data_IF_577580684714
#
_entry.id   IF_577580684714
#
_cell.length_a   1.000
_cell.length_b   1.000
_cell.length_c   1.000
_cell.angle_alpha   90.00
_cell.angle_beta   90.00
_cell.angle_gamma   90.00
#
_symmetry.space_group_name_H-M   'P 1'
#
loop_
_entity.id
_entity.type
_entity.pdbx_description
1 polymer ?
#
# COMPACT_ATOMS: atom_id res chain seq x y z
N UNK A 1 -14.01 10.93 -10.49
CA UNK A 1 -14.94 9.59 -10.02
C UNK A 1 -14.70 8.33 -11.11
N UNK A 2 -15.23 8.33 -12.21
CA UNK A 2 -14.34 7.09 -13.00
C UNK A 2 -13.21 6.57 -12.86
N UNK A 3 -12.77 7.70 -13.33
CA UNK A 3 -11.13 7.51 -13.86
C UNK A 3 -10.26 6.62 -12.51
N UNK A 4 -10.20 6.99 -11.78
CA UNK A 4 -10.16 6.49 -10.35
C UNK A 4 -10.07 5.26 -9.94
N UNK A 5 -11.62 4.55 -9.83
CA UNK A 5 -12.19 3.13 -10.08
C UNK A 5 -12.03 2.52 -10.92
N UNK A 6 -11.32 3.04 -12.65
CA UNK A 6 -10.67 1.64 -13.22
C UNK A 6 -9.05 1.85 -12.96
N UNK A 7 -8.63 2.51 -12.64
CA UNK A 7 -6.92 2.60 -12.34
C UNK A 7 -7.15 1.60 -11.01
N UNK A 8 -7.55 1.66 -10.31
CA UNK A 8 -7.63 0.83 -8.89
C UNK A 8 -7.94 -0.77 -9.17
N UNK A 9 -8.56 -1.13 -10.10
CA UNK A 9 -9.70 -1.85 -10.85
C UNK A 9 -8.11 -2.77 -11.76
N UNK A 10 -7.85 -1.75 -12.60
CA UNK A 10 -6.31 -2.29 -13.25
C UNK A 10 -5.03 -2.97 -12.40
N UNK A 11 -5.02 -1.74 -10.96
CA UNK A 11 -3.94 -2.44 -10.41
C UNK A 11 -3.97 -3.53 -9.37
N UNK A 12 -5.74 -3.57 -8.98
CA UNK A 12 -5.72 -5.23 -8.29
C UNK A 12 -6.06 -6.13 -9.81
N UNK A 13 -6.28 -6.03 -10.65
CA UNK A 13 -5.81 -7.42 -11.77
C UNK A 13 -4.56 -7.50 -12.33
N UNK A 14 -3.54 -5.85 -11.79
CA UNK A 14 -1.87 -6.41 -12.08
C UNK A 14 -1.23 -7.14 -10.97
N UNK A 15 -2.26 -6.67 -9.46
CA UNK A 15 -1.39 -7.47 -8.38
C UNK A 15 -1.31 -9.09 -8.45
N UNK A 16 -1.85 -9.83 -8.87
CA UNK A 16 -1.88 -11.41 -8.81
C UNK A 16 -1.02 -11.45 -9.97
N UNK A 17 -0.83 -10.88 -11.51
CA UNK A 17 0.11 -11.62 -12.62
C UNK A 17 1.29 -11.95 -11.57
N UNK A 18 2.29 -10.30 -11.37
CA UNK A 18 3.51 -10.78 -10.96
C UNK A 18 3.61 -12.12 -10.26
N UNK A 19 2.97 -12.44 -8.87
CA UNK A 19 3.47 -13.74 -8.22
C UNK A 19 2.83 -15.07 -9.26
N UNK A 20 2.02 -14.61 -9.57
CA UNK A 20 1.92 -15.60 -10.78
C UNK A 20 3.01 -16.53 -11.68
N UNK A 21 3.58 -15.25 -12.21
CA UNK A 21 4.68 -16.18 -13.26
C UNK A 21 5.90 -15.49 -13.06
N UNK A 22 5.95 -15.18 -11.74
CA UNK A 22 7.48 -14.96 -11.10
C UNK A 22 7.21 -15.15 -10.10
N UNK A 23 6.77 -16.17 -9.54
CA UNK A 23 6.76 -16.88 -7.94
C UNK A 23 8.03 -17.26 -7.72
N UNK A 24 9.03 -18.09 -8.39
CA UNK A 24 10.03 -18.71 -8.21
C UNK A 24 11.42 -17.75 -7.88
N UNK A 25 11.13 -16.30 -8.31
CA UNK A 25 11.67 -15.23 -8.30
C UNK A 25 11.76 -13.95 -7.35
N UNK A 26 11.10 -14.44 -6.60
CA UNK A 26 10.44 -13.93 -5.32
C UNK A 26 11.12 -14.01 -4.03
N UNK A 27 12.03 -13.23 -3.81
CA UNK A 27 12.44 -13.48 -2.22
C UNK A 27 11.68 -13.20 -1.13
N UNK A 28 9.95 -12.51 -1.19
CA UNK A 28 9.41 -12.14 -0.34
C UNK A 28 7.66 -12.17 -1.09
N UNK A 29 6.92 -11.96 0.06
CA UNK A 29 5.51 -11.57 -0.68
C UNK A 29 5.34 -9.94 -1.34
N UNK A 30 4.64 -9.65 -2.45
CA UNK A 30 4.60 -8.42 -2.74
C UNK A 30 3.51 -7.90 -2.32
N UNK A 31 4.01 -6.60 -1.17
CA UNK A 31 3.98 -5.58 -0.65
C UNK A 31 2.84 -4.68 -1.67
N UNK A 32 2.29 -3.57 -1.25
CA UNK A 32 1.75 -2.64 -1.96
C UNK A 32 0.98 -1.37 -1.19
N UNK A 33 1.92 -0.16 -1.55
CA UNK A 33 1.23 0.54 -0.96
C UNK A 33 -0.01 1.26 -1.82
N UNK A 34 -0.94 1.97 -1.27
CA UNK A 34 -2.00 2.74 -2.18
C UNK A 34 -2.48 3.27 -1.27
N UNK A 35 -3.74 4.72 -1.86
CA UNK A 35 -4.59 5.30 -1.32
C UNK A 35 -5.40 4.28 -0.16
N UNK A 36 -5.99 5.46 0.27
CA UNK A 36 -7.32 4.69 1.64
C UNK A 36 -8.74 4.83 0.78
N UNK A 37 -9.58 3.25 1.11
CA UNK A 37 -10.68 2.98 0.01
C UNK A 37 -11.59 4.08 0.50
N UNK A 38 -11.51 5.79 0.70
CA UNK A 38 -12.28 6.62 0.78
C UNK A 38 -12.73 7.65 -0.51
N UNK A 39 -13.48 8.02 -0.55
CA UNK A 39 -13.93 8.70 -1.98
C UNK A 39 -12.47 10.17 -1.23
N UNK A 40 -11.73 10.58 -2.20
CA UNK A 40 -10.95 11.17 -2.47
C UNK A 40 -11.33 12.70 -1.78
N UNK A 41 -11.04 13.14 -0.57
CA UNK A 41 -10.85 14.46 0.35
C UNK A 41 -10.41 15.75 -0.41
N UNK A 42 -10.78 16.73 0.50
CA UNK A 42 -9.79 18.10 -0.23
C UNK A 42 -8.87 17.90 -0.10
N UNK A 43 -8.16 18.93 -0.77
CA UNK A 43 -6.98 19.33 -1.00
C UNK A 43 -5.91 19.25 -0.27
N UNK A 44 -6.44 19.67 1.46
CA UNK A 44 -5.51 20.03 2.31
C UNK A 44 -5.50 18.65 3.04
N UNK A 45 -5.83 17.37 2.84
CA UNK A 45 -6.27 16.08 3.21
C UNK A 45 -5.41 14.94 2.72
N UNK A 46 -4.92 15.48 0.63
CA UNK A 46 -4.14 14.70 0.35
C UNK A 46 -3.13 14.02 0.77
N UNK A 47 -2.53 14.73 1.61
CA UNK A 47 -0.99 13.75 2.29
C UNK A 47 -1.51 13.04 3.30
N UNK A 48 -2.71 12.97 3.86
CA UNK A 48 -3.05 11.46 5.05
C UNK A 48 -3.83 10.25 3.98
N UNK A 49 -4.62 10.70 2.89
CA UNK A 49 -4.89 9.78 1.28
C UNK A 49 -4.29 9.64 0.84
N UNK A 50 -3.23 10.28 -0.12
CA UNK A 50 -2.49 9.73 -1.10
C UNK A 50 -1.01 9.41 -0.63
N UNK A 51 -0.02 7.94 -1.01
CA UNK A 51 0.65 7.26 -0.39
C UNK A 51 1.88 8.62 -0.66
N UNK A 52 2.28 9.30 0.63
CA UNK A 52 3.46 9.73 0.53
C UNK A 52 5.28 9.16 0.51
N UNK A 53 6.11 9.59 0.40
CA UNK A 53 7.56 8.87 0.99
C UNK A 53 7.87 7.87 1.50
N UNK A 54 7.25 8.40 3.22
CA UNK A 54 6.86 7.67 4.53
C UNK A 54 6.40 6.78 4.42
N UNK A 55 5.31 6.48 3.58
CA UNK A 55 4.51 5.17 3.50
C UNK A 55 5.42 3.87 2.70
N UNK A 56 6.13 4.49 2.04
CA UNK A 56 7.14 3.63 1.14
C UNK A 56 8.18 2.99 1.77
N UNK A 57 8.42 4.19 2.29
CA UNK A 57 9.76 3.47 3.68
C UNK A 57 9.42 2.61 4.58
N UNK A 58 8.90 3.37 5.20
CA UNK A 58 7.88 2.55 6.41
C UNK A 58 7.30 0.69 5.67
N UNK A 59 7.16 0.78 4.77
CA UNK A 59 6.53 -0.47 4.21
C UNK A 59 7.24 -1.33 3.70
N UNK A 60 8.66 -0.98 3.10
CA UNK A 60 9.97 -1.65 3.22
C UNK A 60 10.51 -1.83 4.53
N UNK A 61 10.63 -0.92 5.28
CA UNK A 61 10.98 -1.81 6.79
C UNK A 61 10.14 -2.78 7.59
N UNK A 62 8.86 -2.52 7.39
CA UNK A 62 7.87 -3.06 8.25
C UNK A 62 7.58 -4.66 7.22
N UNK A 63 7.50 -4.59 6.10
CA UNK A 63 7.37 -5.86 5.19
C UNK A 63 8.29 -6.53 4.51
N UNK A 64 9.46 -5.75 4.16
CA UNK A 64 10.24 -6.36 2.92
C UNK A 64 11.91 -6.94 3.67
N UNK A 65 12.10 -5.37 4.14
CA UNK A 65 13.70 -5.26 4.76
C UNK A 65 13.68 -4.52 5.67
N UNK A 66 14.03 -5.23 7.11
CA UNK A 66 14.67 -4.50 7.93
C UNK A 66 15.54 -2.92 7.80
N UNK A 67 15.03 -2.06 7.44
CA UNK A 67 16.33 -0.73 7.33
C UNK A 67 17.00 -0.42 8.92
N UNK A 68 18.28 -0.36 8.99
CA UNK A 68 19.05 -0.24 10.33
C UNK A 68 18.87 1.33 10.48
N UNK A 69 18.77 1.51 11.62
CA UNK A 69 18.66 3.69 12.33
C UNK A 69 17.86 3.96 11.58
N UNK A 70 16.40 2.66 10.68
CA UNK A 70 15.14 3.52 10.04
C UNK A 70 13.92 4.11 11.70
N UNK A 71 13.48 5.06 11.92
CA UNK A 71 12.49 5.08 12.45
C UNK A 71 10.91 5.06 12.32
N UNK A 72 9.82 4.33 12.28
CA UNK A 72 8.72 4.00 11.53
C UNK A 72 7.88 5.29 11.49
N UNK A 73 7.53 6.12 11.10
CA UNK A 73 6.39 7.10 11.23
C UNK A 73 5.02 7.31 10.49
N UNK A 74 4.76 6.00 9.72
CA UNK A 74 3.86 5.62 9.30
C UNK A 74 3.14 3.94 9.53
N UNK A 75 2.27 3.93 10.00
CA UNK A 75 1.78 2.25 9.91
C UNK A 75 1.65 1.55 8.77
N UNK A 76 2.38 0.65 8.09
CA UNK A 76 1.96 0.18 7.21
C UNK A 76 1.85 -1.31 7.49
N UNK A 77 1.91 -1.85 8.88
CA UNK A 77 2.06 -3.65 9.31
C UNK A 77 0.82 -4.06 8.80
N UNK A 78 0.96 -5.39 8.39
CA UNK A 78 -0.37 -6.42 8.00
C UNK A 78 -1.22 -5.86 8.92
N UNK A 79 -0.99 -5.81 10.16
CA UNK A 79 -2.14 -5.88 10.93
C UNK A 79 -3.33 -4.88 11.13
N UNK A 80 -2.54 -3.43 10.60
CA UNK A 80 -2.90 -1.93 10.96
C UNK A 80 -4.09 -1.94 8.97
N UNK A 81 -3.12 -3.14 8.00
CA UNK A 81 -4.08 -3.04 7.05
C UNK A 81 -5.05 -3.98 7.10
N UNK A 82 -5.04 -5.58 7.77
CA UNK A 82 -6.17 -6.18 8.37
C UNK A 82 -7.76 -5.00 8.93
N UNK A 83 -7.52 -4.35 9.98
CA UNK A 83 -7.81 -3.80 10.61
C UNK A 83 -8.11 -2.58 10.06
N UNK A 84 -8.21 -1.49 8.57
CA UNK A 84 -8.41 -0.80 8.10
C UNK A 84 -9.43 -1.65 6.98
N UNK A 85 -9.04 -2.49 6.28
CA UNK A 85 -9.84 -3.35 5.65
C UNK A 85 -11.58 -3.75 6.27
N UNK A 86 -11.17 -4.31 7.46
CA UNK A 86 -12.31 -4.30 8.17
C UNK A 86 -13.42 -3.40 8.57
N UNK A 87 -12.65 -1.91 8.42
CA UNK A 87 -13.37 -1.28 8.92
C UNK A 87 -13.82 0.18 8.26
N UNK A 88 -13.37 -0.56 7.00
CA UNK A 88 -13.31 0.45 5.36
C UNK A 88 -12.31 2.44 5.45
N UNK A 89 -11.49 1.95 6.60
CA UNK A 89 -10.92 2.82 7.18
C UNK A 89 -9.87 3.13 6.52
#
# INVERSE_FOLDING_TARGET
FLHFFYLELILIFNKNLIPQFNFDYLDGPVVVVGSRNWITPAAEMESAFFPQKEWIIDAIHERLYLLDGHQVTTDQSTTEQIRRNKFGV
#
